data_IF_703600434409
#
_entry.id   IF_703600434409
#
_cell.length_a   1.000
_cell.length_b   1.000
_cell.length_c   1.000
_cell.angle_alpha   90.00
_cell.angle_beta   90.00
_cell.angle_gamma   90.00
#
_symmetry.space_group_name_H-M   'P 1'
#
loop_
_entity.id
_entity.type
_entity.pdbx_description
1 polymer ?
#
# COMPACT_ATOMS: atom_id res chain seq x y z
N UNK A 1 40.32 -25.91 -32.12
CA UNK A 1 39.08 -26.95 -31.46
C UNK A 1 39.38 -26.90 -30.00
N UNK A 2 38.13 -26.83 -28.95
CA UNK A 2 38.02 -26.99 -27.98
C UNK A 2 36.89 -27.49 -27.60
N UNK A 3 36.78 -28.81 -26.68
CA UNK A 3 35.82 -29.78 -26.46
C UNK A 3 34.68 -29.10 -25.60
N UNK A 4 33.40 -29.26 -26.06
CA UNK A 4 32.50 -29.02 -25.15
C UNK A 4 32.16 -30.09 -24.69
N UNK A 5 31.85 -30.16 -22.92
CA UNK A 5 31.42 -30.96 -22.12
C UNK A 5 29.36 -30.76 -21.86
N UNK A 6 29.21 -31.99 -22.44
CA UNK A 6 27.42 -31.64 -22.78
C UNK A 6 27.26 -32.20 -21.27
N UNK A 7 26.54 -31.52 -20.11
CA UNK A 7 25.77 -31.88 -19.00
C UNK A 7 24.16 -32.42 -19.45
N UNK A 8 23.91 -33.63 -19.35
CA UNK A 8 22.66 -33.63 -19.21
C UNK A 8 22.45 -34.20 -18.09
N UNK A 9 21.36 -33.03 -17.38
CA UNK A 9 20.64 -33.09 -16.26
C UNK A 9 19.70 -33.73 -16.44
N UNK A 10 19.82 -35.41 -15.98
CA UNK A 10 18.49 -36.64 -15.70
C UNK A 10 17.47 -36.00 -14.94
N UNK A 11 16.58 -35.57 -15.29
CA UNK A 11 15.12 -35.86 -14.93
C UNK A 11 14.56 -36.90 -14.32
N UNK A 12 14.67 -37.39 -12.60
CA UNK A 12 14.25 -37.95 -11.79
C UNK A 12 13.51 -37.77 -10.72
N UNK A 13 12.13 -37.65 -11.14
CA UNK A 13 10.92 -37.74 -10.19
C UNK A 13 10.69 -38.71 -9.23
N UNK A 14 10.45 -38.52 -7.75
CA UNK A 14 10.13 -39.66 -7.50
C UNK A 14 8.94 -39.19 -6.59
N UNK A 15 8.18 -39.95 -6.38
CA UNK A 15 6.78 -39.31 -5.59
C UNK A 15 7.08 -39.67 -4.01
N UNK A 16 6.43 -39.47 -3.32
CA UNK A 16 6.65 -39.79 -1.91
C UNK A 16 5.63 -38.75 -1.15
N UNK A 17 4.54 -38.78 -0.74
CA UNK A 17 3.41 -38.42 0.38
C UNK A 17 4.32 -38.95 1.84
N UNK A 18 4.53 -37.82 2.71
CA UNK A 18 4.53 -38.46 3.80
C UNK A 18 4.71 -37.08 4.96
N UNK A 19 3.78 -36.65 5.54
CA UNK A 19 3.48 -36.25 7.22
C UNK A 19 4.40 -35.05 7.47
N UNK A 20 3.58 -34.02 8.03
CA UNK A 20 3.72 -32.82 8.74
C UNK A 20 5.01 -32.93 10.02
N UNK A 21 5.60 -31.53 10.31
CA UNK A 21 6.20 -30.94 11.48
C UNK A 21 7.40 -31.50 11.84
N UNK A 22 8.27 -30.71 12.70
CA UNK A 22 8.99 -29.55 12.33
C UNK A 22 10.73 -29.30 12.94
N UNK A 23 11.73 -29.72 12.33
CA UNK A 23 12.70 -28.48 12.81
C UNK A 23 13.58 -28.39 11.80
N UNK A 24 14.45 -27.08 12.83
CA UNK A 24 15.14 -25.59 12.33
C UNK A 24 16.31 -26.27 10.67
N UNK A 25 16.05 -25.84 9.72
CA UNK A 25 17.66 -25.39 9.20
C UNK A 25 17.57 -24.21 8.16
N UNK A 26 18.79 -23.57 9.85
CA UNK A 26 19.45 -22.29 8.91
C UNK A 26 19.74 -22.51 7.17
N UNK A 27 19.44 -21.87 6.04
CA UNK A 27 19.66 -21.94 4.96
C UNK A 27 20.20 -20.33 4.69
N UNK A 28 21.48 -20.52 5.22
CA UNK A 28 22.28 -19.53 4.69
C UNK A 28 22.41 -19.57 3.38
N UNK A 29 22.04 -18.22 2.44
CA UNK A 29 22.63 -18.59 0.90
C UNK A 29 23.35 -17.17 1.09
N UNK A 30 24.30 -17.55 0.78
CA UNK A 30 25.24 -16.22 0.66
C UNK A 30 25.43 -16.51 -1.27
N UNK A 31 24.15 -15.46 -1.60
CA UNK A 31 25.38 -14.91 -3.29
C UNK A 31 25.52 -14.38 -3.68
N UNK A 32 26.99 -14.45 -3.72
CA UNK A 32 27.81 -13.14 -4.18
C UNK A 32 27.31 -12.08 -5.76
N UNK A 33 26.54 -11.34 -5.73
CA UNK A 33 26.53 -10.32 -6.75
C UNK A 33 27.32 -9.62 -7.39
N UNK A 34 28.59 -9.79 -8.18
CA UNK A 34 29.21 -8.66 -9.02
C UNK A 34 28.51 -7.40 -8.97
N UNK A 35 29.28 -6.42 -8.32
CA UNK A 35 28.58 -4.92 -8.59
C UNK A 35 30.03 -5.07 -10.34
N UNK A 36 28.65 -4.70 -11.14
CA UNK A 36 28.52 -3.65 -12.80
C UNK A 36 28.75 -2.11 -12.56
N UNK A 37 29.55 -1.55 -12.47
CA UNK A 37 30.23 -0.05 -12.32
C UNK A 37 29.92 0.20 -13.82
N UNK A 38 28.89 0.90 -14.36
CA UNK A 38 28.80 1.79 -15.48
C UNK A 38 28.78 3.26 -15.28
N UNK A 39 29.79 3.86 -14.93
CA UNK A 39 30.48 5.41 -14.53
C UNK A 39 30.02 5.59 -16.84
N UNK A 40 28.86 6.38 -16.60
CA UNK A 40 28.86 7.95 -17.83
C UNK A 40 28.35 9.30 -17.05
N UNK A 41 30.13 9.73 -16.87
CA UNK A 41 29.68 10.96 -17.35
C UNK A 41 29.63 11.37 -18.20
N UNK A 42 28.93 12.85 -18.46
CA UNK A 42 28.54 13.66 -19.58
C UNK A 42 28.47 14.88 -18.74
N UNK A 43 29.30 15.79 -18.88
CA UNK A 43 29.24 17.10 -18.57
C UNK A 43 28.46 18.31 -19.12
N UNK A 44 28.44 19.51 -18.25
CA UNK A 44 27.97 20.63 -18.75
C UNK A 44 26.75 21.16 -19.68
N UNK A 45 26.02 22.09 -19.87
CA UNK A 45 25.85 23.40 -19.34
C UNK A 45 24.93 23.65 -18.46
N UNK A 46 24.15 24.57 -17.56
CA UNK A 46 24.39 25.85 -18.13
C UNK A 46 23.23 26.55 -18.27
N UNK A 47 21.83 26.94 -17.56
CA UNK A 47 21.60 28.43 -17.69
C UNK A 47 20.79 28.32 -16.45
N UNK A 48 21.02 29.95 -15.61
CA UNK A 48 20.18 30.59 -14.55
C UNK A 48 18.88 30.94 -15.18
N UNK A 49 17.83 31.59 -14.01
CA UNK A 49 16.86 32.54 -14.00
C UNK A 49 15.47 32.10 -14.18
N UNK A 50 15.16 32.01 -13.40
CA UNK A 50 13.71 33.06 -12.58
C UNK A 50 13.01 33.18 -11.76
N UNK A 51 13.12 34.07 -10.68
CA UNK A 51 12.86 34.15 -9.43
C UNK A 51 11.46 34.23 -9.67
N UNK A 52 10.24 33.52 -9.11
CA UNK A 52 8.70 33.96 -8.48
C UNK A 52 8.73 33.76 -7.60
N UNK A 53 8.70 34.72 -6.53
CA UNK A 53 8.20 35.59 -5.66
C UNK A 53 7.21 34.68 -4.66
N UNK A 54 7.72 34.58 -3.36
CA UNK A 54 7.56 34.93 -2.15
C UNK A 54 6.10 34.75 -1.20
N UNK A 55 6.39 34.36 -0.21
CA UNK A 55 5.48 35.04 1.39
C UNK A 55 3.91 34.27 1.23
N UNK A 56 3.97 33.37 1.86
CA UNK A 56 2.93 33.43 3.39
C UNK A 56 3.02 32.60 4.21
N UNK A 57 4.36 32.77 4.99
CA UNK A 57 4.00 32.08 6.42
C UNK A 57 2.55 32.78 6.73
N UNK A 58 2.07 31.68 6.95
CA UNK A 58 1.19 32.16 8.38
C UNK A 58 1.41 31.28 10.25
N UNK A 59 2.17 32.15 10.14
CA UNK A 59 2.21 31.89 11.86
C UNK A 59 1.34 31.29 12.45
N UNK A 60 0.91 30.13 12.56
CA UNK A 60 0.08 29.41 13.77
C UNK A 60 0.72 29.93 15.18
N UNK A 61 -0.08 30.85 16.14
CA UNK A 61 0.35 31.15 17.27
C UNK A 61 -0.53 30.21 18.07
N UNK A 62 -0.07 29.53 19.11
CA UNK A 62 -0.69 28.51 19.78
C UNK A 62 -1.26 29.53 21.20
N UNK A 63 -0.80 30.42 21.03
CA UNK A 63 -0.51 31.16 22.37
C UNK A 63 -2.50 31.93 22.87
N UNK A 64 -3.19 31.85 21.76
CA UNK A 64 -4.71 32.31 22.09
C UNK A 64 -5.55 31.46 22.29
N UNK A 65 -5.74 30.45 23.49
CA UNK A 65 -6.79 29.40 23.60
C UNK A 65 -6.84 29.23 25.13
N UNK A 66 -5.77 29.83 25.91
CA UNK A 66 -6.03 29.25 27.61
C UNK A 66 -6.14 30.79 28.37
N UNK A 67 -7.74 31.04 28.30
CA UNK A 67 -8.20 32.05 29.61
C UNK A 67 -9.43 32.62 28.70
N UNK A 68 -10.39 32.01 29.93
CA UNK A 68 -11.68 32.73 30.78
C UNK A 68 -12.79 32.20 29.73
N UNK A 69 -13.81 31.79 29.97
CA UNK A 69 -14.75 31.99 31.21
C UNK A 69 -14.89 30.67 31.95
N UNK A 70 -15.37 30.80 33.76
CA UNK A 70 -16.23 30.20 34.66
C UNK A 70 -17.83 31.09 34.89
N UNK A 71 -18.73 30.61 34.67
CA UNK A 71 -19.87 31.24 34.83
C UNK A 71 -20.96 31.65 34.30
N UNK A 72 -22.27 31.66 34.07
CA UNK A 72 -23.21 32.43 33.94
C UNK A 72 -23.75 32.51 32.48
N UNK A 73 -25.38 32.06 32.68
CA UNK A 73 -26.38 31.98 31.86
C UNK A 73 -26.48 33.54 31.26
N UNK A 74 -26.68 33.69 30.01
CA UNK A 74 -27.53 34.45 29.35
C UNK A 74 -27.94 34.01 28.09
N UNK A 75 -29.11 33.53 27.43
CA UNK A 75 -29.22 33.19 25.71
C UNK A 75 -29.58 34.41 25.43
N UNK A 76 -28.77 34.14 24.11
CA UNK A 76 -29.54 35.05 22.46
C UNK A 76 -29.11 34.23 21.65
N UNK A 77 -31.03 34.10 21.29
CA UNK A 77 -30.82 33.40 20.06
C UNK A 77 -30.35 33.49 18.95
N UNK A 78 -28.75 33.94 18.67
CA UNK A 78 -28.15 33.59 17.42
C UNK A 78 -29.12 32.13 16.91
N UNK A 79 -29.98 33.36 15.76
CA UNK A 79 -30.54 32.00 14.50
C UNK A 79 -29.06 32.29 13.63
N UNK A 80 -27.98 30.62 13.82
CA UNK A 80 -27.76 29.97 13.05
C UNK A 80 -28.22 30.64 11.92
N UNK A 81 -28.17 31.05 11.10
CA UNK A 81 -28.14 31.43 9.64
C UNK A 81 -27.44 29.87 9.32
N UNK A 82 -28.43 28.84 9.28
CA UNK A 82 -27.77 27.77 8.06
C UNK A 82 -27.75 27.77 7.21
N UNK A 83 -26.53 28.36 6.71
CA UNK A 83 -26.10 27.90 5.82
C UNK A 83 -26.56 26.66 4.62
N UNK A 84 -27.22 27.43 3.71
CA UNK A 84 -28.14 26.41 3.45
C UNK A 84 -27.64 25.15 2.79
N UNK A 85 -27.89 24.41 3.35
CA UNK A 85 -27.62 23.01 3.05
C UNK A 85 -27.75 23.23 1.45
N UNK A 86 -26.70 23.18 0.58
CA UNK A 86 -26.48 23.15 -0.78
C UNK A 86 -26.61 21.39 -1.02
N UNK A 87 -28.30 20.80 -1.31
CA UNK A 87 -28.80 20.30 -1.27
C UNK A 87 -27.49 19.47 -2.61
N UNK A 88 -26.83 18.35 -2.54
CA UNK A 88 -25.87 18.39 -3.13
C UNK A 88 -26.35 17.18 -4.32
N UNK A 89 -26.55 18.16 -5.82
CA UNK A 89 -27.43 17.62 -7.07
C UNK A 89 -26.12 17.21 -7.50
N UNK A 90 -26.06 15.65 -7.38
CA UNK A 90 -27.31 14.72 -6.71
C UNK A 90 -26.94 14.03 -6.09
N UNK A 91 -27.68 13.27 -5.26
CA UNK A 91 -28.51 12.02 -4.26
C UNK A 91 -28.73 10.88 -5.15
N UNK A 92 -27.63 10.47 -5.42
CA UNK A 92 -27.10 9.36 -6.76
C UNK A 92 -25.74 9.41 -6.31
N UNK A 93 -25.32 8.67 -5.08
CA UNK A 93 -24.47 8.54 -4.51
C UNK A 93 -23.73 7.69 -5.23
N UNK A 94 -22.24 7.26 -5.57
CA UNK A 94 -21.95 6.30 -5.88
C UNK A 94 -22.31 5.05 -5.69
N UNK A 95 -22.39 3.83 -6.39
CA UNK A 95 -23.18 2.61 -5.91
C UNK A 95 -22.08 2.31 -4.99
N UNK A 96 -22.48 1.26 -4.10
CA UNK A 96 -21.51 1.38 -2.83
C UNK A 96 -19.85 0.62 -3.31
N UNK A 97 -20.28 -0.23 -4.44
CA UNK A 97 -19.12 -0.80 -4.82
C UNK A 97 -18.32 0.10 -5.87
N UNK A 98 -18.39 1.06 -6.37
CA UNK A 98 -17.60 2.14 -6.33
C UNK A 98 -17.01 3.24 -5.95
N UNK A 99 -17.54 3.33 -4.73
CA UNK A 99 -16.52 3.55 -3.21
C UNK A 99 -15.69 2.88 -2.99
N UNK A 100 -15.89 2.02 -2.93
CA UNK A 100 -15.54 0.77 -1.98
C UNK A 100 -14.29 0.38 -3.35
N UNK A 101 -14.31 0.71 -4.53
CA UNK A 101 -13.13 0.37 -5.74
C UNK A 101 -12.04 1.38 -5.43
N UNK A 102 -12.89 2.82 -5.55
CA UNK A 102 -11.97 4.20 -5.53
C UNK A 102 -10.95 3.84 -4.13
N UNK A 103 -11.62 3.04 -2.89
CA UNK A 103 -10.74 3.45 -2.05
C UNK A 103 -9.78 2.15 -1.93
N UNK A 104 -9.57 1.27 -2.62
CA UNK A 104 -8.94 0.01 -2.98
C UNK A 104 -8.11 0.85 -3.84
N UNK A 105 -7.86 1.30 -5.04
CA UNK A 105 -7.10 2.07 -5.97
C UNK A 105 -6.43 2.90 -5.30
N UNK A 106 -6.85 3.79 -4.36
CA UNK A 106 -6.29 4.61 -3.52
C UNK A 106 -5.64 4.19 -2.84
N UNK A 107 -5.55 2.91 -1.98
CA UNK A 107 -4.74 2.04 -1.18
C UNK A 107 -3.61 1.69 -1.69
N UNK A 108 -3.70 0.99 -2.66
CA UNK A 108 -2.92 0.40 -3.40
C UNK A 108 -1.72 1.31 -4.21
N UNK A 109 -2.11 2.76 -4.42
CA UNK A 109 -1.12 3.88 -4.82
C UNK A 109 -0.34 4.34 -3.63
N UNK A 110 -1.39 4.70 -2.39
CA UNK A 110 -1.01 4.80 -1.20
C UNK A 110 0.29 3.96 -0.45
N UNK A 111 -0.02 2.66 -0.30
CA UNK A 111 0.70 1.44 -0.31
C UNK A 111 2.11 1.22 -0.90
N UNK A 112 2.17 1.89 -2.44
CA UNK A 112 3.28 1.62 -3.19
C UNK A 112 4.63 3.14 -2.83
N UNK A 113 3.25 4.19 -2.49
CA UNK A 113 4.27 5.32 -2.14
C UNK A 113 5.22 5.27 -1.07
N UNK A 114 4.31 4.59 0.17
CA UNK A 114 4.97 4.21 1.30
C UNK A 114 6.53 3.05 1.44
N UNK A 115 5.84 1.96 0.36
CA UNK A 115 7.48 1.53 0.06
C UNK A 115 8.48 1.67 -0.49
N UNK A 116 8.19 2.78 -1.66
CA UNK A 116 9.29 3.65 -1.99
C UNK A 116 9.45 4.46 -1.31
N UNK A 117 8.62 5.06 -0.27
CA UNK A 117 9.19 5.70 0.75
C UNK A 117 9.94 5.32 2.18
N UNK A 118 9.90 4.47 2.70
CA UNK A 118 10.81 3.50 3.12
C UNK A 118 11.87 3.31 2.58
N UNK A 119 12.05 2.49 1.43
CA UNK A 119 13.13 1.49 0.57
C UNK A 119 13.69 2.55 0.47
N UNK A 120 13.42 4.38 0.33
CA UNK A 120 14.41 5.53 -0.06
C UNK A 120 14.95 5.91 1.16
N UNK A 121 14.31 5.94 1.94
CA UNK A 121 14.45 7.02 3.75
C UNK A 121 14.94 6.36 4.20
N UNK A 122 15.47 4.57 4.76
CA UNK A 122 14.74 4.09 5.47
C UNK A 122 15.98 4.27 6.76
N UNK A 123 17.01 4.58 6.33
CA UNK A 123 18.15 5.63 7.30
C UNK A 123 17.59 6.29 8.27
N UNK A 124 16.84 7.76 7.52
CA UNK A 124 16.22 8.45 7.74
C UNK A 124 15.21 8.44 9.07
N UNK A 125 14.48 7.57 8.57
CA UNK A 125 13.43 7.01 9.32
C UNK A 125 12.68 6.99 10.96
N UNK A 126 11.98 7.91 11.40
CA UNK A 126 12.22 8.17 12.60
C UNK A 126 11.11 7.43 13.13
N UNK A 127 10.92 7.25 14.81
CA UNK A 127 10.27 6.30 15.34
C UNK A 127 8.85 6.58 15.30
N UNK A 128 8.61 8.33 14.99
CA UNK A 128 6.98 8.86 14.76
C UNK A 128 6.89 7.68 13.61
N UNK A 129 7.41 8.33 12.53
CA UNK A 129 7.11 7.54 11.11
C UNK A 129 6.67 6.23 11.13
N UNK A 130 7.50 5.52 11.59
CA UNK A 130 7.36 3.79 11.95
C UNK A 130 5.94 3.81 12.58
N UNK A 131 5.81 4.41 13.30
CA UNK A 131 4.12 4.25 14.21
C UNK A 131 2.95 4.98 13.21
N UNK A 132 3.02 5.60 12.24
CA UNK A 132 2.70 6.26 10.92
C UNK A 132 2.44 5.00 9.89
N UNK A 133 4.08 4.11 9.97
CA UNK A 133 3.46 2.95 8.98
C UNK A 133 2.28 1.92 9.57
N UNK A 134 2.71 2.04 10.98
CA UNK A 134 1.54 0.92 11.95
C UNK A 134 0.33 1.15 11.76
N UNK A 135 0.02 2.88 11.51
CA UNK A 135 -1.69 2.83 12.01
C UNK A 135 -1.73 2.36 10.43
N UNK A 136 -0.98 3.06 9.68
CA UNK A 136 -1.39 2.30 8.07
C UNK A 136 -1.85 1.29 7.84
N UNK A 137 -0.91 0.36 8.46
CA UNK A 137 -1.08 -1.15 8.22
C UNK A 137 -2.33 -1.54 8.60
N UNK A 138 -3.24 -0.55 9.78
CA UNK A 138 -4.66 -0.89 10.41
C UNK A 138 -5.62 -0.60 9.41
N UNK A 139 -5.62 0.53 9.07
CA UNK A 139 -6.07 0.74 7.80
C UNK A 139 -6.42 0.19 6.32
N UNK A 140 -5.49 -0.42 6.00
CA UNK A 140 -4.78 -1.37 5.14
C UNK A 140 -5.58 -2.45 4.89
N UNK A 141 -6.05 -2.99 6.24
CA UNK A 141 -6.17 -4.45 6.42
C UNK A 141 -7.93 -4.32 6.47
N UNK A 142 -8.47 -3.09 6.88
CA UNK A 142 -9.65 -2.79 6.23
C UNK A 142 -10.20 -2.99 4.51
N UNK A 143 -9.12 -2.64 3.55
CA UNK A 143 -8.97 -2.03 2.47
C UNK A 143 -8.80 -4.01 2.27
N UNK A 144 -8.69 -5.08 3.12
CA UNK A 144 -9.50 -6.30 2.49
C UNK A 144 -10.67 -7.12 2.65
N UNK A 145 -11.58 -5.89 3.64
CA UNK A 145 -12.56 -6.19 3.71
C UNK A 145 -13.72 -5.50 2.31
N UNK A 146 -13.10 -4.10 2.14
CA UNK A 146 -13.96 -3.97 0.88
C UNK A 146 -13.36 -4.89 -0.41
N UNK A 147 -12.07 -5.27 -0.34
CA UNK A 147 -12.02 -6.17 -1.41
C UNK A 147 -12.89 -7.44 -1.11
N UNK A 148 -13.36 -7.83 -0.06
CA UNK A 148 -14.73 -9.18 0.65
C UNK A 148 -16.15 -8.56 -0.13
N UNK A 149 -16.03 -7.78 0.02
CA UNK A 149 -17.26 -6.62 -0.62
C UNK A 149 -17.79 -6.53 -1.89
N UNK A 150 -16.38 -6.40 -3.07
CA UNK A 150 -16.33 -6.29 -4.22
C UNK A 150 -16.28 -7.66 -4.78
N UNK A 151 -15.50 -8.76 -4.22
CA UNK A 151 -16.02 -10.07 -4.79
C UNK A 151 -17.08 -10.66 -4.71
N UNK A 152 -18.29 -9.90 -3.72
CA UNK A 152 -19.73 -10.60 -3.67
C UNK A 152 -20.60 -10.55 -5.32
N UNK A 153 -20.31 -9.98 -5.98
CA UNK A 153 -20.75 -9.65 -7.47
C UNK A 153 -19.89 -10.34 -8.51
N UNK A 154 -18.75 -11.15 -8.18
CA UNK A 154 -18.15 -11.84 -9.09
C UNK A 154 -18.66 -13.06 -9.37
N UNK A 155 -18.51 -13.83 -10.52
CA UNK A 155 -18.87 -15.16 -11.07
C UNK A 155 -18.17 -16.00 -10.40
N UNK A 156 -18.90 -17.27 -9.85
CA UNK A 156 -18.28 -18.04 -8.59
C UNK A 156 -17.38 -18.63 -8.94
N UNK A 157 -16.49 -19.03 -9.86
CA UNK A 157 -15.16 -19.51 -9.90
C UNK A 157 -14.52 -18.15 -9.75
N UNK A 158 -14.30 -16.53 -9.67
CA UNK A 158 -13.40 -16.13 -9.31
C UNK A 158 -13.91 -15.75 -8.17
N UNK A 159 -14.70 -15.40 -7.59
CA UNK A 159 -15.24 -15.30 -6.40
C UNK A 159 -14.46 -16.47 -4.90
N UNK A 160 -14.03 -17.36 -5.59
CA UNK A 160 -13.22 -18.29 -4.97
C UNK A 160 -11.64 -17.93 -5.09
N UNK A 161 -11.46 -17.40 -5.99
CA UNK A 161 -10.10 -16.64 -6.22
C UNK A 161 -9.53 -15.67 -5.28
N UNK A 162 -10.45 -14.36 -5.84
CA UNK A 162 -11.14 -13.61 -5.26
C UNK A 162 -10.83 -13.92 -3.55
N UNK A 163 -11.40 -14.39 -3.04
CA UNK A 163 -11.47 -14.90 -1.39
C UNK A 163 -10.16 -15.34 -0.95
N UNK A 164 -10.11 -15.75 -1.73
CA UNK A 164 -8.32 -16.53 -1.24
C UNK A 164 -7.56 -15.75 -1.39
N UNK A 165 -7.00 -14.79 -2.09
CA UNK A 165 -6.14 -13.55 -2.63
C UNK A 165 -6.51 -12.87 -1.43
N UNK A 166 -7.74 -12.01 -1.07
CA UNK A 166 -8.17 -11.26 0.55
C UNK A 166 -7.70 -11.87 1.13
N UNK A 167 -7.99 -13.78 2.31
CA UNK A 167 -7.56 -14.20 2.40
C UNK A 167 -5.68 -14.11 2.82
N UNK A 168 -4.85 -14.10 2.10
CA UNK A 168 -4.14 -14.35 1.85
C UNK A 168 -3.32 -12.63 1.82
N UNK A 169 -3.70 -12.14 1.53
CA UNK A 169 -3.33 -9.97 1.38
C UNK A 169 -3.60 -9.78 3.31
N UNK A 170 -5.16 -10.11 3.76
CA UNK A 170 -5.01 -9.90 5.23
C UNK A 170 -4.13 -10.61 5.82
N UNK A 171 -4.03 -11.64 5.66
CA UNK A 171 -2.34 -12.33 6.76
C UNK A 171 -1.02 -11.81 6.09
N UNK A 172 -0.97 -11.50 4.95
CA UNK A 172 0.49 -10.66 4.56
C UNK A 172 0.44 -9.22 5.59
N UNK A 173 -0.78 -8.35 5.43
CA UNK A 173 -0.57 -7.03 6.17
C UNK A 173 -0.21 -7.33 7.72
N UNK A 174 -1.22 -8.12 8.35
CA UNK A 174 -0.53 -8.94 9.70
C UNK A 174 0.48 -9.27 9.92
N UNK A 175 1.15 -9.93 9.10
CA UNK A 175 2.48 -10.26 9.40
C UNK A 175 3.90 -9.01 9.11
N UNK A 176 3.54 -8.27 7.97
CA UNK A 176 3.66 -7.09 8.03
C UNK A 176 4.14 -6.19 9.09
N UNK A 177 2.98 -6.60 10.18
CA UNK A 177 2.89 -6.04 11.46
C UNK A 177 4.41 -5.73 12.22
N UNK A 178 4.79 -7.08 12.02
CA UNK A 178 6.21 -7.36 12.63
C UNK A 178 7.86 -6.49 12.31
N UNK A 179 7.91 -6.47 11.13
CA UNK A 179 9.28 -5.73 10.26
C UNK A 179 8.43 -4.48 10.87
N UNK A 180 7.45 -3.76 10.94
CA UNK A 180 7.44 -1.90 11.24
C UNK A 180 7.73 -1.81 12.36
N UNK A 181 7.63 -3.28 13.70
CA UNK A 181 7.88 -2.84 15.22
C UNK A 181 9.13 -2.88 15.29
N UNK A 182 9.66 -3.94 14.71
CA UNK A 182 11.59 -4.24 14.16
C UNK A 182 11.98 -3.12 13.82
N UNK A 183 11.22 -2.62 13.53
CA UNK A 183 12.40 -1.29 11.89
C UNK A 183 12.80 -1.87 11.06
N UNK A 184 12.15 -3.24 10.43
CA UNK A 184 13.25 -4.11 9.84
C UNK A 184 12.76 -3.68 7.89
N UNK A 185 13.08 -2.84 7.74
CA UNK A 185 12.78 -2.20 6.50
C UNK A 185 13.05 -2.98 5.21
N UNK A 186 14.33 -4.17 5.02
CA UNK A 186 14.12 -5.03 4.26
C UNK A 186 13.11 -5.81 4.24
N UNK A 187 12.34 -6.49 5.47
CA UNK A 187 11.42 -7.35 5.47
C UNK A 187 9.91 -7.01 5.09
N UNK A 188 9.61 -5.35 5.31
CA UNK A 188 9.13 -4.58 5.09
C UNK A 188 8.76 -4.19 3.62
N UNK A 189 9.47 -3.62 2.85
CA UNK A 189 9.76 -3.74 1.39
C UNK A 189 9.11 -5.00 0.64
N UNK A 190 10.25 -6.42 1.38
CA UNK A 190 9.75 -7.74 0.58
C UNK A 190 8.00 -8.22 0.70
N UNK A 191 7.44 -7.51 1.59
CA UNK A 191 5.96 -7.76 2.34
C UNK A 191 5.25 -6.76 1.31
N UNK A 192 5.76 -5.72 1.28
CA UNK A 192 5.49 -4.50 0.62
C UNK A 192 5.05 -4.82 -1.45
N UNK A 193 6.00 -5.48 -1.90
CA UNK A 193 6.07 -5.91 -2.96
C UNK A 193 5.33 -6.94 -3.36
N UNK A 194 5.28 -7.78 -2.08
CA UNK A 194 3.76 -9.36 -2.23
C UNK A 194 3.09 -8.51 -2.59
N UNK A 195 2.45 -7.96 -1.33
CA UNK A 195 1.03 -7.43 -1.14
C UNK A 195 0.49 -6.28 -2.22
N UNK A 196 1.57 -5.71 -3.12
CA UNK A 196 0.79 -4.28 -3.99
C UNK A 196 0.54 -5.71 -5.23
N UNK A 197 1.97 -6.56 -5.35
CA UNK A 197 1.39 -7.45 -6.61
C UNK A 197 -0.32 -8.23 -6.15
N UNK A 198 -0.67 -8.73 -5.06
CA UNK A 198 -1.85 -9.28 -4.76
C UNK A 198 -2.94 -8.08 -5.23
N UNK A 199 -2.59 -7.13 -4.52
CA UNK A 199 -3.81 -6.20 -5.19
C UNK A 199 -4.56 -6.09 -6.25
N UNK A 200 -2.98 -6.24 -7.47
CA UNK A 200 -2.81 -5.75 -8.90
C UNK A 200 -3.45 -6.92 -9.06
N UNK A 201 -3.33 -7.99 -8.81
CA UNK A 201 -3.64 -9.60 -9.66
C UNK A 201 -5.29 -9.47 -9.21
N UNK A 202 -6.04 -8.95 -7.97
CA UNK A 202 -7.39 -8.26 -7.53
C UNK A 202 -8.08 -7.68 -8.47
N UNK A 203 -7.34 -6.45 -8.74
CA UNK A 203 -7.78 -5.89 -9.43
C UNK A 203 -8.09 -6.02 -11.14
N UNK A 204 -7.27 -6.54 -11.14
CA UNK A 204 -7.28 -7.34 -12.69
C UNK A 204 -8.39 -8.29 -13.11
N UNK A 205 -8.81 -9.00 -11.95
CA UNK A 205 -10.00 -10.00 -12.14
C UNK A 205 -10.87 -9.41 -12.17
N UNK A 206 -11.42 -7.89 -11.34
CA UNK A 206 -12.44 -7.22 -10.93
C UNK A 206 -12.61 -6.73 -12.90
N UNK A 207 -11.88 -6.45 -13.68
CA UNK A 207 -11.39 -5.53 -14.44
C UNK A 207 -11.84 -6.59 -15.73
N UNK A 208 -11.91 -7.82 -15.63
CA UNK A 208 -11.66 -9.52 -16.35
C UNK A 208 -13.45 -9.41 -16.62
N UNK A 209 -14.22 -9.14 -15.67
CA UNK A 209 -15.73 -9.51 -15.70
C UNK A 209 -16.82 -8.55 -17.09
N UNK A 210 -16.13 -7.92 -17.66
CA UNK A 210 -17.11 -6.76 -18.32
C UNK A 210 -17.47 -7.37 -19.85
N UNK A 211 -16.66 -8.16 -20.47
CA UNK A 211 -17.18 -8.80 -22.03
C UNK A 211 -17.60 -9.77 -22.13
N UNK A 212 -18.75 -10.10 -22.13
CA UNK A 212 -19.70 -10.67 -22.98
C UNK A 212 -19.24 -10.97 -24.03
N UNK A 213 -18.30 -12.24 -24.34
CA UNK A 213 -18.23 -12.82 -25.35
C UNK A 213 -19.06 -12.90 -26.01
N UNK A 214 -19.91 -12.20 -26.74
CA UNK A 214 -21.08 -12.34 -27.85
C UNK A 214 -21.07 -11.67 -29.02
N UNK A 215 -20.00 -11.67 -30.15
CA UNK A 215 -20.44 -11.64 -31.17
C UNK A 215 -19.88 -12.87 -32.17
#
# INVERSE_FOLDING_TARGET
MPIIPCLIFSLSALHGSEAWSPKASYFRISAIIPRTCRTNAMSLDGEPNHAMKSTQSQSFDPRIQRRAFAAGIIIPAFTVATSAMAKPVGEGGLPDGARQFDNLVRAQRDWIKLGKAVESRHEEFTDEEWKNVGFYLRKLYSVGDDMTFLSQNMEAAKKTDAAALVKSFKQKVKDAAKPVETKDWEAFVAVEKETSSQLSTFLGLLSSGSVPDEL
#
